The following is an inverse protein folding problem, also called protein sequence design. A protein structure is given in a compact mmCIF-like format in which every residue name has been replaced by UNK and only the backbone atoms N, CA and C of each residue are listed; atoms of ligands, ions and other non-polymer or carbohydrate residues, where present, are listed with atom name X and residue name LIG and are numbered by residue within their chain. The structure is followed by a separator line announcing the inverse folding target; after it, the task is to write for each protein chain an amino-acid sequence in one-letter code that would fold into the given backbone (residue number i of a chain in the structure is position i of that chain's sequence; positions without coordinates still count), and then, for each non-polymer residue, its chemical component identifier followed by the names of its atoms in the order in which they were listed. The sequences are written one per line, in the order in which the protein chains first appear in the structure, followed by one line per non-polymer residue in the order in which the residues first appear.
data_IF_740230452596
#
_entry.id   IF_740230452596
#
_cell.length_a   1.000
_cell.length_b   1.000
_cell.length_c   1.000
_cell.angle_alpha   90.00
_cell.angle_beta   90.00
_cell.angle_gamma   90.00
#
_symmetry.space_group_name_H-M   'P 1'
#
loop_
_entity.id
_entity.type
_entity.pdbx_description
1 polymer ?
#
# COMPACT_ATOMS: atom_id res chain seq x y z
N UNK A 1 8.40 37.76 3.57
CA UNK A 1 8.07 36.62 4.59
C UNK A 1 9.07 36.00 4.44
N UNK A 2 10.49 36.00 5.62
CA UNK A 2 12.02 35.95 5.49
C UNK A 2 11.57 33.77 5.53
N UNK A 3 12.14 33.37 4.20
CA UNK A 3 12.39 31.86 4.69
C UNK A 3 13.61 31.24 5.79
N UNK A 4 12.73 31.12 7.15
CA UNK A 4 13.46 30.60 8.29
C UNK A 4 14.33 29.39 7.39
N UNK A 5 15.55 30.00 7.57
CA UNK A 5 16.60 28.83 7.30
C UNK A 5 16.64 28.20 8.66
N UNK A 6 16.08 26.94 8.58
CA UNK A 6 16.54 26.39 10.21
C UNK A 6 18.43 25.33 9.60
N UNK A 7 18.72 26.03 10.45
CA UNK A 7 20.01 25.24 10.20
C UNK A 7 20.01 23.84 10.25
N UNK A 8 19.43 22.92 9.31
CA UNK A 8 19.73 21.56 9.34
C UNK A 8 21.09 20.58 10.39
N UNK A 9 20.91 20.60 11.31
CA UNK A 9 21.71 20.36 12.29
C UNK A 9 22.00 18.58 11.35
N UNK A 10 23.64 18.38 10.90
CA UNK A 10 23.43 17.29 10.11
C UNK A 10 23.93 16.11 10.70
N UNK A 11 22.20 15.57 11.05
CA UNK A 11 22.03 14.30 11.29
C UNK A 11 21.10 13.77 10.61
N UNK A 12 21.28 12.26 10.14
CA UNK A 12 21.18 11.70 8.60
C UNK A 12 19.56 11.61 9.12
N UNK A 13 18.38 11.83 8.47
CA UNK A 13 17.39 11.59 8.80
C UNK A 13 16.96 9.92 8.12
N UNK A 14 16.31 8.71 8.47
CA UNK A 14 16.56 7.59 8.00
C UNK A 14 14.57 7.76 7.76
N UNK A 15 14.96 7.22 6.10
CA UNK A 15 13.59 7.06 5.36
C UNK A 15 13.04 5.31 5.13
N UNK A 16 11.61 5.34 5.84
CA UNK A 16 11.39 3.77 5.58
C UNK A 16 10.12 3.92 4.50
N UNK A 17 10.15 3.29 3.35
CA UNK A 17 9.41 2.65 2.25
C UNK A 17 9.26 1.84 1.54
N UNK A 18 8.40 1.31 1.01
CA UNK A 18 8.04 0.33 0.15
C UNK A 18 7.70 0.80 -1.60
N UNK A 19 8.72 1.67 -1.58
CA UNK A 19 8.19 2.86 -2.97
C UNK A 19 9.66 2.69 -3.60
N UNK A 20 10.70 2.12 -2.99
CA UNK A 20 12.15 2.14 -3.32
C UNK A 20 13.37 1.61 -4.52
N UNK A 21 12.42 0.41 -4.93
CA UNK A 21 12.80 -0.17 -6.18
C UNK A 21 13.10 0.93 -7.65
N UNK A 22 13.60 0.22 -8.57
CA UNK A 22 13.89 0.48 -9.68
C UNK A 22 14.16 2.02 -10.24
N UNK A 23 15.27 2.08 -9.20
CA UNK A 23 16.09 3.39 -8.96
C UNK A 23 15.12 4.64 -8.21
N UNK A 24 14.39 4.54 -7.40
CA UNK A 24 13.47 5.56 -6.96
C UNK A 24 14.27 5.43 -5.60
N UNK A 25 14.74 4.72 -4.87
CA UNK A 25 15.68 5.20 -3.62
C UNK A 25 17.11 5.87 -4.02
N UNK A 26 17.72 5.60 -4.89
CA UNK A 26 18.71 6.30 -5.24
C UNK A 26 18.12 7.64 -5.91
N UNK A 27 17.28 7.94 -6.59
CA UNK A 27 16.72 9.13 -7.55
C UNK A 27 16.23 9.94 -6.09
N UNK A 28 15.29 9.15 -4.56
CA UNK A 28 15.06 10.03 -3.62
C UNK A 28 16.00 10.70 -2.96
N UNK A 29 17.76 9.99 -2.95
CA UNK A 29 18.52 10.43 -1.99
C UNK A 29 19.09 11.65 -2.80
N UNK A 30 19.33 11.41 -3.81
CA UNK A 30 19.87 12.37 -5.03
C UNK A 30 18.89 14.08 -4.77
N UNK A 31 18.12 13.65 -4.83
CA UNK A 31 16.79 15.01 -5.00
C UNK A 31 16.96 15.66 -2.90
N UNK A 32 16.71 14.13 -2.74
CA UNK A 32 17.03 14.76 -0.91
C UNK A 32 18.36 16.01 -0.90
N UNK A 33 19.32 15.58 -0.91
CA UNK A 33 20.76 16.34 -1.33
C UNK A 33 20.92 17.51 -1.90
N UNK A 34 20.14 17.89 -2.90
CA UNK A 34 19.92 18.86 -3.92
C UNK A 34 19.17 19.58 -3.03
N UNK A 35 18.44 19.30 -2.01
CA UNK A 35 17.47 20.05 -1.13
C UNK A 35 18.21 20.36 0.13
N UNK A 36 19.39 20.15 0.33
CA UNK A 36 19.99 20.12 1.24
C UNK A 36 19.61 19.30 2.68
N UNK A 37 18.80 18.01 2.34
CA UNK A 37 18.67 16.90 3.35
C UNK A 37 20.22 15.92 2.98
N UNK A 38 20.56 15.12 4.16
CA UNK A 38 21.11 13.86 4.12
C UNK A 38 19.94 12.79 4.52
N UNK A 39 20.04 11.82 3.77
CA UNK A 39 18.92 11.11 4.22
C UNK A 39 19.50 9.45 4.20
N UNK A 40 18.93 8.33 4.33
CA UNK A 40 18.97 6.93 4.37
C UNK A 40 17.65 6.46 3.84
N UNK A 41 17.83 5.46 2.88
CA UNK A 41 16.64 4.97 2.42
C UNK A 41 16.58 3.60 2.87
N UNK A 42 15.48 3.35 3.37
CA UNK A 42 14.92 1.75 3.94
C UNK A 42 14.05 0.74 2.86
N UNK A 43 14.20 -0.06 1.88
CA UNK A 43 12.93 0.15 0.89
C UNK A 43 12.81 -1.26 1.25
N UNK A 44 11.40 -1.73 1.71
CA UNK A 44 11.09 -3.01 2.36
C UNK A 44 9.86 -3.09 1.77
N UNK A 45 8.95 -4.20 1.57
CA UNK A 45 7.71 -4.72 1.79
C UNK A 45 6.97 -3.72 2.81
N UNK A 46 5.53 -3.25 2.04
CA UNK A 46 4.81 -2.50 3.43
C UNK A 46 4.48 -2.85 4.45
N UNK A 47 3.90 -4.19 4.69
CA UNK A 47 3.44 -4.67 5.57
C UNK A 47 5.28 -5.52 6.48
N UNK A 48 6.53 -5.22 5.62
CA UNK A 48 7.36 -4.89 6.73
C UNK A 48 8.12 -4.09 7.17
N UNK A 49 7.91 -3.01 6.91
CA UNK A 49 7.74 -1.63 6.52
C UNK A 49 6.99 -1.22 8.57
N UNK A 50 5.91 -1.49 8.18
CA UNK A 50 4.65 -1.62 9.37
C UNK A 50 5.49 -2.21 10.69
N UNK A 51 5.48 -3.39 10.19
CA UNK A 51 5.96 -4.60 11.72
C UNK A 51 7.25 -3.88 12.17
N UNK A 52 8.22 -3.64 11.26
CA UNK A 52 9.85 -3.12 11.91
C UNK A 52 9.06 -1.39 12.33
N UNK A 53 8.79 -0.57 12.74
CA UNK A 53 8.17 0.42 13.15
C UNK A 53 7.72 0.15 14.39
N UNK A 54 7.05 -0.88 13.87
CA UNK A 54 5.79 -1.57 15.64
C UNK A 54 6.55 -2.06 16.77
N UNK A 55 8.25 -3.08 16.20
CA UNK A 55 8.94 -3.64 16.73
C UNK A 55 10.02 -2.43 16.99
N UNK A 56 10.55 -1.33 16.63
CA UNK A 56 11.12 -0.67 17.26
C UNK A 56 10.38 0.43 18.24
N UNK A 57 9.26 0.38 18.53
CA UNK A 57 8.41 1.51 18.70
C UNK A 57 9.19 1.92 19.94
N UNK A 58 9.83 0.92 20.88
CA UNK A 58 10.62 1.72 22.26
C UNK A 58 11.61 2.44 21.70
N UNK A 59 12.48 2.25 20.66
CA UNK A 59 13.79 2.98 20.22
C UNK A 59 13.60 3.55 18.56
N UNK A 60 12.57 4.02 17.91
CA UNK A 60 12.36 4.48 16.89
C UNK A 60 13.42 5.12 16.32
N UNK A 61 13.84 3.91 14.76
CA UNK A 61 14.91 4.56 14.05
C UNK A 61 14.28 4.93 12.69
N UNK A 62 13.22 5.16 12.21
CA UNK A 62 12.79 5.96 11.09
C UNK A 62 12.08 6.99 11.66
N UNK A 63 12.61 8.13 11.09
CA UNK A 63 11.94 10.35 11.14
C UNK A 63 11.21 9.83 10.20
N UNK A 64 10.99 9.39 8.64
CA UNK A 64 9.51 9.48 7.73
C UNK A 64 9.67 8.20 7.40
N UNK A 65 8.25 8.03 7.09
CA UNK A 65 8.16 6.80 5.96
C UNK A 65 6.86 7.89 4.91
N UNK A 66 7.10 6.93 3.87
CA UNK A 66 6.48 7.59 2.51
C UNK A 66 5.66 5.63 1.55
N UNK A 67 4.67 6.24 0.94
CA UNK A 67 4.29 5.25 -0.02
C UNK A 67 3.28 4.31 0.80
N UNK A 68 2.73 3.60 1.62
CA UNK A 68 2.82 2.94 2.40
C UNK A 68 1.24 3.14 1.64
N UNK A 69 -0.08 2.43 2.29
CA UNK A 69 -1.41 2.31 2.00
C UNK A 69 -1.77 3.11 2.76
N UNK A 70 -3.26 3.17 2.89
CA UNK A 70 -3.92 3.81 4.07
C UNK A 70 -3.94 2.67 5.39
N UNK A 71 -4.20 1.39 4.68
CA UNK A 71 -4.37 0.32 6.01
C UNK A 71 -2.90 0.43 6.70
N UNK A 72 -2.13 0.07 6.30
CA UNK A 72 -0.59 0.29 6.78
C UNK A 72 -0.75 1.64 8.18
N UNK A 73 -0.93 2.88 7.26
CA UNK A 73 -1.16 4.16 8.24
C UNK A 73 -1.89 3.72 8.91
N UNK A 74 -3.29 3.16 9.33
CA UNK A 74 -3.97 3.14 10.24
C UNK A 74 -3.47 2.19 11.28
N UNK A 75 -2.61 1.36 10.76
CA UNK A 75 -2.43 0.45 11.74
C UNK A 75 -1.00 0.79 12.18
N UNK A 76 -0.18 1.69 11.43
CA UNK A 76 0.93 2.89 12.60
C UNK A 76 0.07 4.11 13.45
N UNK A 77 -0.86 4.44 13.04
CA UNK A 77 -1.51 5.21 13.55
C UNK A 77 -2.03 4.84 14.84
N UNK A 78 -2.82 3.54 14.96
CA UNK A 78 -3.63 2.90 15.89
C UNK A 78 -2.12 2.16 17.15
N UNK A 79 -0.77 2.59 16.78
CA UNK A 79 0.15 2.12 17.25
C UNK A 79 0.78 3.45 18.23
N UNK A 80 0.52 4.25 17.79
CA UNK A 80 1.27 5.76 18.31
C UNK A 80 2.15 5.94 17.63
N UNK A 81 2.42 5.44 16.64
CA UNK A 81 4.21 5.41 15.90
C UNK A 81 3.95 6.84 14.56
N UNK A 82 2.86 7.60 14.56
CA UNK A 82 2.93 8.64 13.64
C UNK A 82 2.51 10.14 14.39
N UNK A 83 2.80 11.33 14.09
CA UNK A 83 2.46 12.77 14.68
C UNK A 83 1.77 13.36 13.67
N UNK A 84 1.09 14.17 14.27
CA UNK A 84 0.43 14.83 13.51
C UNK A 84 1.00 15.95 12.69
N UNK A 85 0.94 16.24 11.72
CA UNK A 85 1.78 17.10 10.86
C UNK A 85 0.47 17.61 9.69
N UNK A 86 1.03 19.08 9.41
CA UNK A 86 -0.35 19.67 8.09
C UNK A 86 1.31 20.25 6.97
N UNK A 87 1.48 19.50 6.35
CA UNK A 87 2.21 19.73 4.88
C UNK A 87 1.32 21.20 4.14
N UNK A 88 2.07 21.93 3.95
CA UNK A 88 1.58 23.59 3.42
C UNK A 88 1.34 23.05 1.69
N UNK A 89 1.49 22.02 1.09
CA UNK A 89 1.25 21.56 -0.01
C UNK A 89 -0.29 20.72 -0.19
N UNK A 90 -0.96 20.45 0.80
CA UNK A 90 -2.26 20.06 0.78
C UNK A 90 -3.45 20.71 0.63
N UNK A 91 -3.44 21.99 0.30
CA UNK A 91 -4.42 22.31 -0.44
C UNK A 91 -5.09 21.80 -1.86
N UNK A 92 -3.54 21.52 -2.31
CA UNK A 92 -3.97 21.13 -3.33
C UNK A 92 -4.11 19.40 -3.56
N UNK A 93 -4.56 19.19 -2.65
CA UNK A 93 -4.60 17.25 -2.58
C UNK A 93 -5.98 17.04 -2.26
N UNK A 94 -6.65 16.60 -3.06
CA UNK A 94 -8.23 16.03 -2.93
C UNK A 94 -8.48 15.41 -1.07
N UNK A 95 -9.39 16.54 -0.20
CA UNK A 95 -9.59 16.23 1.05
C UNK A 95 -10.70 15.20 1.04
N UNK A 96 -10.92 14.28 0.19
CA UNK A 96 -11.39 12.91 0.76
C UNK A 96 -10.89 11.86 1.27
N UNK A 97 -8.89 12.08 0.52
CA UNK A 97 -8.15 11.40 0.44
C UNK A 97 -7.21 11.49 1.96
N UNK A 98 -7.19 12.77 2.23
CA UNK A 98 -6.53 13.11 3.60
C UNK A 98 -7.11 12.26 5.21
N UNK A 99 -6.37 11.83 5.74
CA UNK A 99 -6.68 11.39 7.00
C UNK A 99 -6.97 12.36 7.83
N UNK A 100 -8.39 12.48 8.06
CA UNK A 100 -9.26 13.83 9.02
C UNK A 100 -8.56 14.27 10.21
N UNK A 101 -7.56 13.27 10.91
CA UNK A 101 -7.21 13.21 12.06
C UNK A 101 -5.63 14.11 11.68
N UNK A 102 -4.82 14.40 10.23
CA UNK A 102 -3.88 14.93 10.24
C UNK A 102 -2.82 13.70 10.47
N UNK A 103 -2.37 12.51 10.63
CA UNK A 103 -1.12 11.93 10.53
C UNK A 103 -0.64 11.72 9.41
N UNK A 104 -1.36 11.34 8.48
CA UNK A 104 -1.18 11.23 7.04
C UNK A 104 -1.40 11.64 6.02
N UNK A 105 -0.79 11.83 4.69
CA UNK A 105 -0.84 12.31 3.51
C UNK A 105 -0.72 11.64 1.86
N UNK A 106 -1.99 11.55 1.24
CA UNK A 106 -1.72 11.12 -0.03
C UNK A 106 -0.67 11.47 -0.99
N UNK A 107 0.03 11.36 -1.26
CA UNK A 107 1.14 12.18 -2.47
C UNK A 107 0.80 11.14 -3.39
N UNK A 108 0.47 9.96 -3.93
CA UNK A 108 -0.49 9.36 -4.99
C UNK A 108 -1.16 8.72 -5.06
N UNK A 109 -2.20 8.60 -6.04
CA UNK A 109 -3.32 7.52 -6.39
C UNK A 109 -3.25 6.36 -7.43
N UNK A 110 -2.90 5.32 -7.13
CA UNK A 110 -2.78 4.22 -8.13
C UNK A 110 -4.41 3.51 -7.96
N UNK A 111 -4.83 3.00 -8.99
CA UNK A 111 -6.00 2.72 -9.35
C UNK A 111 -5.67 0.94 -9.82
N UNK A 112 -6.31 -0.02 -8.45
CA UNK A 112 -6.15 -0.95 -8.69
C UNK A 112 -7.53 -1.59 -9.92
N UNK A 113 -6.47 -2.62 -11.15
CA UNK A 113 -7.21 -2.71 -12.26
C UNK A 113 -7.37 -4.35 -12.30
N UNK A 114 -8.08 -5.05 -12.73
CA UNK A 114 -7.98 -6.02 -13.79
C UNK A 114 -7.09 -5.98 -14.95
N UNK A 115 -6.00 -6.81 -15.42
CA UNK A 115 -5.36 -6.72 -16.55
C UNK A 115 -5.13 -8.17 -17.02
N UNK A 116 -5.93 -8.63 -17.93
CA UNK A 116 -5.69 -9.90 -18.55
C UNK A 116 -5.26 -9.72 -20.17
N UNK A 117 -5.19 -11.28 -20.94
CA UNK A 117 -4.94 -11.04 -21.78
C UNK A 117 -6.03 -10.36 -23.32
N UNK A 118 -5.52 -9.80 -24.12
CA UNK A 118 -6.80 -9.30 -25.67
C UNK A 118 -7.37 -10.36 -25.55
N UNK A 119 -6.82 -11.80 -25.99
CA UNK A 119 -7.67 -12.61 -26.50
C UNK A 119 -8.26 -13.67 -25.86
N UNK A 120 -8.29 -12.86 -24.45
CA UNK A 120 -9.23 -13.66 -23.32
C UNK A 120 -10.68 -12.92 -23.39
N UNK A 121 -11.76 -14.02 -23.60
CA UNK A 121 -13.28 -13.58 -23.76
C UNK A 121 -14.22 -14.20 -23.31
N UNK A 122 -15.27 -14.54 -21.81
CA UNK A 122 -15.10 -12.83 -21.33
C UNK A 122 -14.32 -12.81 -20.34
N UNK A 123 -13.66 -11.08 -20.50
CA UNK A 123 -13.46 -10.44 -19.89
C UNK A 123 -14.07 -10.60 -17.86
N UNK A 124 -13.39 -10.65 -17.32
CA UNK A 124 -14.04 -9.79 -15.59
C UNK A 124 -14.22 -8.63 -15.96
N UNK A 125 -15.61 -8.44 -14.97
CA UNK A 125 -15.63 -6.70 -14.78
C UNK A 125 -15.58 -6.22 -13.52
N UNK A 126 -15.92 -7.06 -12.40
CA UNK A 126 -15.22 -6.66 -11.29
C UNK A 126 -14.41 -8.12 -10.90
N UNK A 127 -14.16 -7.87 -9.63
CA UNK A 127 -12.99 -8.90 -8.67
C UNK A 127 -13.93 -10.09 -8.39
N UNK A 128 -15.22 -9.85 -7.96
CA UNK A 128 -16.39 -10.91 -7.60
C UNK A 128 -16.53 -11.65 -8.56
N UNK A 129 -16.23 -11.41 -10.04
CA UNK A 129 -16.66 -12.29 -10.94
C UNK A 129 -15.40 -13.24 -10.87
N UNK A 130 -14.56 -13.54 -10.46
CA UNK A 130 -13.22 -14.23 -10.63
C UNK A 130 -13.77 -15.30 -9.57
N UNK A 131 -14.41 -15.08 -8.66
CA UNK A 131 -15.48 -16.10 -7.91
C UNK A 131 -16.04 -17.40 -8.65
N UNK A 132 -16.70 -16.69 -9.70
CA UNK A 132 -17.26 -17.92 -10.93
C UNK A 132 -16.61 -19.24 -11.29
N UNK A 133 -17.10 -20.39 -11.34
CA UNK A 133 -16.10 -21.00 -12.10
C UNK A 133 -15.82 -21.29 -13.55
N UNK A 134 -16.41 -20.46 -14.58
CA UNK A 134 -15.63 -19.90 -15.64
C UNK A 134 -14.12 -19.15 -15.03
N UNK A 135 -13.88 -18.65 -14.49
CA UNK A 135 -12.60 -18.18 -14.19
C UNK A 135 -11.69 -18.87 -13.14
N UNK A 136 -12.08 -20.09 -12.58
CA UNK A 136 -11.65 -20.76 -11.77
C UNK A 136 -9.85 -21.52 -12.40
N UNK A 137 -9.12 -21.46 -11.94
CA UNK A 137 -7.49 -21.14 -12.50
C UNK A 137 -6.73 -20.73 -13.51
N UNK A 138 -7.56 -20.04 -13.72
CA UNK A 138 -7.80 -18.31 -15.23
C UNK A 138 -6.84 -17.05 -14.82
N UNK A 139 -6.64 -17.10 -13.22
CA UNK A 139 -6.09 -15.50 -12.79
C UNK A 139 -5.45 -16.06 -11.88
N UNK A 140 -4.29 -15.06 -11.60
CA UNK A 140 -3.35 -15.11 -10.63
C UNK A 140 -3.05 -13.99 -9.89
N UNK A 141 -3.21 -13.96 -8.28
CA UNK A 141 -2.82 -12.96 -7.28
C UNK A 141 -1.55 -12.50 -6.98
N UNK A 142 -1.46 -11.48 -6.52
CA UNK A 142 0.08 -10.96 -5.62
C UNK A 142 -0.40 -11.28 -4.24
N UNK A 143 0.57 -12.26 -3.88
CA UNK A 143 0.67 -12.44 -1.99
C UNK A 143 0.14 -11.55 -1.37
N UNK A 144 -0.38 -11.73 -0.28
CA UNK A 144 -1.65 -11.10 0.39
C UNK A 144 -0.44 -10.36 1.68
N UNK A 145 1.19 -10.87 1.18
CA UNK A 145 1.93 -9.77 2.38
C UNK A 145 2.05 -8.46 0.92
N UNK A 146 1.58 -8.45 0.58
CA UNK A 146 1.65 -7.15 -0.39
C UNK A 146 0.73 -6.16 -0.12
N UNK A 147 0.57 -4.72 -0.47
CA UNK A 147 -0.54 -3.45 -0.10
C UNK A 147 -1.44 -3.60 -1.11
N UNK A 148 -0.87 -3.98 -2.32
CA UNK A 148 -1.92 -4.00 -3.59
C UNK A 148 -2.80 -5.57 -3.08
N UNK A 149 -2.36 -6.47 -2.83
CA UNK A 149 -3.13 -7.55 -2.56
C UNK A 149 -3.71 -7.47 -1.52
N UNK A 150 -3.83 -7.10 -0.28
CA UNK A 150 -3.93 -6.44 0.74
C UNK A 150 -6.06 -5.45 0.56
N UNK A 151 -5.66 -4.83 -0.44
CA UNK A 151 -6.08 -3.52 -0.66
C UNK A 151 -7.55 -4.30 -1.49
N UNK A 152 -6.84 -5.14 -2.49
CA UNK A 152 -8.02 -5.68 -3.66
C UNK A 152 -8.90 -6.65 -2.89
N UNK A 153 -8.06 -7.48 -1.64
CA UNK A 153 -8.81 -8.27 -0.68
C UNK A 153 -9.88 -7.92 0.19
N UNK A 154 -9.01 -6.44 0.65
CA UNK A 154 -10.30 -5.65 1.55
C UNK A 154 -11.68 -4.96 0.54
N UNK A 155 -11.39 -4.40 -0.44
CA UNK A 155 -12.62 -3.95 -1.29
C UNK A 155 -13.79 -5.20 -1.66
N UNK A 156 -13.14 -6.73 -1.83
CA UNK A 156 -13.84 -7.65 -1.85
C UNK A 156 -14.74 -8.26 -0.91
N UNK A 157 -14.20 -7.88 0.50
CA UNK A 157 -14.70 -8.28 1.87
C UNK A 157 -15.72 -7.22 2.24
N UNK A 158 -15.23 -5.81 1.81
CA UNK A 158 -16.24 -4.92 2.55
C UNK A 158 -17.19 -4.44 2.09
N UNK A 159 -17.99 -5.31 0.83
CA UNK A 159 -18.79 -5.05 0.47
C UNK A 159 -20.07 -5.93 0.74
N UNK A 160 -19.60 -6.94 2.44
CA UNK A 160 -20.42 -7.80 2.53
C UNK A 160 -20.12 -7.48 4.28
N UNK A 161 -20.84 -6.69 4.34
CA UNK A 161 -20.29 -6.25 6.16
C UNK A 161 -21.63 -6.67 7.31
N UNK A 162 -21.56 -7.54 8.05
CA UNK A 162 -22.02 -8.08 8.72
C UNK A 162 -21.54 -7.35 10.74
N UNK A 163 -22.65 -6.48 10.86
CA UNK A 163 -21.90 -6.37 12.47
C UNK A 163 -21.93 -7.26 13.55
N UNK A 164 -22.46 -8.31 12.96
CA UNK A 164 -22.53 -9.67 14.06
C UNK A 164 -21.58 -11.22 13.77
N UNK A 165 -21.09 -10.62 12.41
CA UNK A 165 -19.99 -11.41 11.92
C UNK A 165 -18.64 -11.23 11.94
N UNK A 166 -17.89 -12.32 11.89
CA UNK A 166 -16.41 -12.78 12.25
C UNK A 166 -15.68 -11.28 11.55
N UNK A 167 -14.98 -10.37 11.94
CA UNK A 167 -14.49 -8.96 11.74
C UNK A 167 -15.39 -7.95 11.37
N UNK A 168 -16.58 -8.18 11.73
CA UNK A 168 -17.71 -7.56 10.74
C UNK A 168 -18.18 -7.94 9.48
N UNK A 169 -17.60 -9.21 9.00
CA UNK A 169 -18.23 -9.47 7.33
C UNK A 169 -18.90 -10.72 7.51
N UNK A 170 -19.85 -10.93 6.77
CA UNK A 170 -21.10 -11.96 6.54
C UNK A 170 -20.24 -13.56 6.69
N UNK A 171 -21.17 -14.14 6.22
CA UNK A 171 -20.39 -15.34 6.01
C UNK A 171 -20.25 -15.66 5.01
N UNK A 172 -21.23 -15.17 4.01
CA UNK A 172 -21.16 -14.79 2.63
C UNK A 172 -19.76 -14.31 2.20
N UNK A 173 -19.43 -13.48 2.91
CA UNK A 173 -18.43 -12.73 2.49
C UNK A 173 -16.92 -13.19 2.80
N UNK A 174 -16.92 -13.78 3.94
CA UNK A 174 -15.56 -14.49 4.35
C UNK A 174 -15.96 -16.07 3.10
N UNK A 175 -16.95 -16.80 2.69
CA UNK A 175 -16.66 -17.79 1.34
C UNK A 175 -16.68 -17.02 0.15
N UNK A 176 -16.93 -15.81 -0.35
CA UNK A 176 -16.61 -14.77 -1.17
C UNK A 176 -15.08 -14.99 -1.26
N UNK A 177 -14.69 -14.19 -0.37
CA UNK A 177 -13.14 -14.71 -0.16
C UNK A 177 -12.15 -15.53 -0.43
N UNK A 178 -12.52 -16.59 0.14
CA UNK A 178 -12.29 -18.04 0.25
C UNK A 178 -12.40 -18.78 -1.34
N UNK A 179 -13.39 -18.33 -2.11
CA UNK A 179 -13.38 -18.57 -3.24
C UNK A 179 -12.14 -18.01 -4.16
N UNK A 180 -12.17 -16.78 -4.05
CA UNK A 180 -11.47 -15.51 -4.84
C UNK A 180 -9.69 -16.44 -4.39
N UNK A 181 -9.37 -16.72 -3.16
CA UNK A 181 -8.00 -16.87 -3.08
C UNK A 181 -8.15 -18.47 -4.01
N UNK A 182 -9.06 -19.56 -3.43
CA UNK A 182 -8.62 -21.11 -3.77
C UNK A 182 -9.15 -20.92 -5.49
N UNK A 183 -9.57 -20.20 -5.94
CA UNK A 183 -9.61 -20.03 -7.65
C UNK A 183 -8.89 -19.59 -7.52
N UNK A 184 -7.99 -18.99 -7.70
CA UNK A 184 -6.74 -18.36 -8.04
C UNK A 184 -5.76 -19.81 -9.07
N UNK A 185 -4.81 -19.79 -9.95
CA UNK A 185 -3.88 -20.40 -10.76
C UNK A 185 -2.57 -20.63 -9.79
N UNK A 186 -2.27 -19.37 -9.41
CA UNK A 186 -1.19 -19.17 -8.38
C UNK A 186 -1.21 -17.85 -8.11
N UNK A 187 0.00 -17.69 -7.00
CA UNK A 187 0.15 -16.68 -5.95
C UNK A 187 1.46 -16.28 -6.54
N UNK A 188 1.49 -15.41 -7.10
CA UNK A 188 3.07 -14.53 -7.44
C UNK A 188 3.27 -13.57 -6.52
N UNK A 189 5.17 -13.43 -6.38
CA UNK A 189 5.43 -12.35 -5.73
C UNK A 189 6.00 -10.86 -5.87
N UNK A 190 6.30 -10.95 -7.74
CA UNK A 190 6.10 -9.67 -7.64
C UNK A 190 5.27 -9.62 -9.36
N UNK A 191 5.23 -8.17 -9.36
CA UNK A 191 4.15 -7.37 -10.54
C UNK A 191 4.69 -8.32 -12.03
N UNK A 192 6.46 -8.11 -12.32
CA UNK A 192 6.37 -8.19 -13.27
C UNK A 192 6.13 -10.13 -13.82
N UNK A 193 6.03 -10.90 -12.67
CA UNK A 193 6.25 -12.51 -12.77
C UNK A 193 4.35 -12.24 -13.42
N UNK A 194 3.79 -11.30 -12.97
CA UNK A 194 1.96 -11.41 -12.99
C UNK A 194 2.17 -11.12 -14.22
N UNK A 195 2.87 -9.89 -14.64
CA UNK A 195 2.78 -9.37 -16.15
C UNK A 195 3.05 -10.51 -17.07
N UNK A 196 4.32 -11.14 -16.89
CA UNK A 196 4.94 -12.59 -17.83
C UNK A 196 3.89 -13.26 -17.78
N UNK A 197 3.28 -13.60 -16.80
CA UNK A 197 2.54 -14.84 -17.15
C UNK A 197 0.85 -14.88 -17.85
N UNK A 198 0.54 -13.24 -17.81
CA UNK A 198 -0.55 -13.07 -18.90
C UNK A 198 -0.20 -13.14 -20.61
N UNK A 199 0.94 -13.04 -20.53
CA UNK A 199 1.28 -12.07 -22.13
C UNK A 199 1.84 -13.89 -22.84
N UNK A 200 2.05 -14.80 -22.05
CA UNK A 200 2.27 -16.16 -22.08
C UNK A 200 1.70 -17.10 -22.10
#
# INVERSE_FOLDING_TARGET
SEAASSDASGEKLVVYTNSGTDGRSEYLIEKAKEAGFDIEVVALGASEVTERMIAEKNNPLCDVTFGLNNIEYEKLKANGLLQQWKPDWTDGVDQSLIDPEGYYYPITTTPLVLMGNADFSPMPEDWTDLVKDEYKGLYQLHRLGGGTAKTVFASIISRYPDPNGDLGISDEGWEIASKFLGNAHNIVDSGEDAIGNVIN
#
